data_IF_311656245992
#
_entry.id   IF_311656245992
#
_cell.length_a   1.000
_cell.length_b   1.000
_cell.length_c   1.000
_cell.angle_alpha   90.00
_cell.angle_beta   90.00
_cell.angle_gamma   90.00
#
_symmetry.space_group_name_H-M   'P 1'
#
loop_
_entity.id
_entity.type
_entity.pdbx_description
1 polymer ?
#
# COMPACT_ATOMS: atom_id res chain seq x y z
N UNK A 1 -12.28 9.09 -5.89
CA UNK A 1 -13.69 8.45 -5.26
C UNK A 1 -13.66 8.56 -3.82
N UNK A 2 -14.89 9.25 -3.39
CA UNK A 2 -14.96 9.44 -1.52
C UNK A 2 -15.11 7.80 -0.76
N UNK A 3 -14.50 8.06 0.48
CA UNK A 3 -15.05 6.53 1.48
C UNK A 3 -15.94 6.08 1.11
N UNK A 4 -17.13 7.36 1.49
CA UNK A 4 -18.81 7.20 1.33
C UNK A 4 -18.85 6.13 0.15
N UNK A 5 -18.45 6.08 -0.50
CA UNK A 5 -18.95 5.44 -2.23
C UNK A 5 -17.53 4.47 -2.15
N UNK A 6 -16.72 4.34 -1.92
CA UNK A 6 -16.01 2.92 -2.04
C UNK A 6 -16.79 1.94 -0.92
N UNK A 7 -17.34 2.30 0.29
CA UNK A 7 -18.14 1.52 1.17
C UNK A 7 -18.97 1.59 1.21
N UNK A 8 -19.44 1.99 0.26
CA UNK A 8 -21.25 2.22 0.72
C UNK A 8 -22.13 0.96 0.86
N UNK A 9 -21.52 0.19 0.40
CA UNK A 9 -22.72 -1.09 0.90
C UNK A 9 -21.74 -1.86 1.67
N UNK A 10 -20.83 -1.57 2.66
CA UNK A 10 -20.97 -1.97 4.17
C UNK A 10 -21.19 -0.76 4.99
N UNK A 11 -21.06 0.27 4.86
CA UNK A 11 -22.12 1.65 5.54
C UNK A 11 -23.64 1.00 5.75
N UNK A 12 -24.14 0.73 4.39
CA UNK A 12 -25.82 0.51 4.15
C UNK A 12 -26.26 -0.61 5.20
N UNK A 13 -25.09 -2.07 4.96
CA UNK A 13 -25.24 -3.16 5.62
C UNK A 13 -25.42 -2.78 7.55
N UNK A 14 -24.42 -2.02 7.81
CA UNK A 14 -23.95 -1.60 8.92
C UNK A 14 -25.70 -1.30 9.54
N UNK A 15 -26.18 0.46 8.94
CA UNK A 15 -27.03 1.44 8.93
C UNK A 15 -27.91 0.65 9.41
N UNK A 16 -28.35 -0.59 8.47
CA UNK A 16 -29.26 -1.04 8.47
C UNK A 16 -29.72 -2.36 9.25
N UNK A 17 -28.90 -2.67 10.31
CA UNK A 17 -28.71 -2.84 11.49
C UNK A 17 -28.99 -2.64 12.76
N UNK A 18 -29.10 -1.17 12.48
CA UNK A 18 -29.10 -0.31 13.01
C UNK A 18 -27.90 0.32 14.04
N UNK A 19 -26.61 0.10 14.03
CA UNK A 19 -25.73 0.57 13.96
C UNK A 19 -24.69 1.72 13.22
N UNK A 20 -23.75 2.31 14.00
CA UNK A 20 -22.63 2.91 13.81
C UNK A 20 -21.35 2.69 13.22
N UNK A 21 -21.09 2.87 12.14
CA UNK A 21 -19.43 2.76 11.59
C UNK A 21 -18.75 2.95 12.20
N UNK A 22 -17.87 1.59 12.70
CA UNK A 22 -16.08 2.04 13.09
C UNK A 22 -15.47 1.98 12.16
N UNK A 23 -13.91 2.26 12.16
CA UNK A 23 -13.14 1.72 11.13
C UNK A 23 -11.26 1.67 12.09
N UNK A 24 -11.50 0.22 11.91
CA UNK A 24 -10.47 -0.41 12.90
C UNK A 24 -8.55 0.52 12.13
N UNK A 25 -8.19 1.11 13.08
CA UNK A 25 -6.60 1.82 12.56
C UNK A 25 -6.38 1.24 11.82
N UNK A 26 -5.82 -0.16 12.13
CA UNK A 26 -4.44 -0.95 11.71
C UNK A 26 -5.06 -1.18 10.30
N UNK A 27 -6.41 -2.20 10.38
CA UNK A 27 -6.44 -2.62 9.05
C UNK A 27 -7.35 -1.41 8.07
N UNK A 28 -7.86 -0.24 8.71
CA UNK A 28 -8.48 0.11 7.76
C UNK A 28 -9.91 -0.46 7.51
N UNK A 29 -10.45 -1.59 8.23
CA UNK A 29 -11.98 -2.53 8.02
C UNK A 29 -12.98 -1.54 8.82
N UNK A 30 -13.90 -1.50 7.83
CA UNK A 30 -15.30 -0.87 8.38
C UNK A 30 -16.11 -2.45 9.30
N UNK A 31 -16.56 -1.95 10.36
CA UNK A 31 -17.09 -2.38 11.48
C UNK A 31 -18.05 -1.69 12.15
N UNK A 32 -19.63 -2.84 12.62
CA UNK A 32 -20.29 -2.17 13.68
C UNK A 32 -19.31 -1.12 14.98
N UNK A 33 -20.28 -0.40 15.08
CA UNK A 33 -19.27 -0.02 16.54
C UNK A 33 -19.36 -1.01 17.77
N UNK A 34 -20.52 -1.40 18.28
CA UNK A 34 -20.67 -2.31 18.64
C UNK A 34 -19.97 -2.95 18.75
N UNK A 35 -19.38 -3.70 18.15
CA UNK A 35 -18.09 -5.03 17.96
C UNK A 35 -17.15 -4.77 17.71
N UNK A 36 -16.20 -3.33 18.27
CA UNK A 36 -14.80 -3.03 18.63
C UNK A 36 -15.14 -1.93 19.55
N UNK A 37 -13.63 -2.27 19.88
CA UNK A 37 -13.72 -1.49 21.29
C UNK A 37 -13.26 0.15 20.74
N UNK A 38 -13.41 1.36 21.47
CA UNK A 38 -13.00 2.80 21.18
C UNK A 38 -11.79 3.14 20.96
N UNK A 39 -10.76 2.08 21.82
CA UNK A 39 -9.24 2.55 21.37
C UNK A 39 -8.90 2.26 20.30
N UNK A 40 -9.63 1.52 19.65
CA UNK A 40 -8.81 0.51 18.28
C UNK A 40 -9.78 1.22 17.29
N UNK A 41 -10.56 1.72 17.06
CA UNK A 41 -11.60 2.90 16.38
C UNK A 41 -10.89 4.46 16.02
N UNK A 42 -10.91 4.42 14.36
CA UNK A 42 -10.31 5.14 14.05
C UNK A 42 -10.75 6.55 14.62
N UNK A 43 -11.92 6.74 14.40
CA UNK A 43 -12.94 8.06 15.00
C UNK A 43 -12.82 7.86 16.83
N UNK A 44 -11.71 7.34 17.40
CA UNK A 44 -11.97 7.49 19.04
C UNK A 44 -12.03 9.37 19.20
N UNK A 45 -13.11 9.66 19.69
CA UNK A 45 -13.06 11.19 19.93
C UNK A 45 -14.45 10.98 20.58
N UNK A 46 -14.23 12.15 21.75
CA UNK A 46 -15.73 12.91 22.25
C UNK A 46 -17.16 12.69 21.21
N UNK A 47 -16.65 13.11 20.09
CA UNK A 47 -17.71 13.80 18.85
C UNK A 47 -17.16 12.57 17.73
N UNK A 48 -17.27 11.50 17.84
CA UNK A 48 -16.91 10.41 17.07
C UNK A 48 -17.95 10.62 15.42
N UNK A 49 -19.06 11.02 15.54
CA UNK A 49 -20.32 11.33 14.70
C UNK A 49 -19.24 12.36 13.55
N UNK A 50 -18.73 13.53 14.12
CA UNK A 50 -18.16 14.65 12.99
C UNK A 50 -16.69 13.76 12.18
N UNK A 51 -15.99 13.41 13.16
CA UNK A 51 -14.74 12.62 12.73
C UNK A 51 -15.58 11.50 11.73
N UNK A 52 -16.69 10.91 11.76
CA UNK A 52 -17.48 9.73 10.81
C UNK A 52 -17.78 10.77 9.77
N UNK A 53 -18.21 11.96 9.55
CA UNK A 53 -18.80 12.65 8.18
C UNK A 53 -17.74 13.02 7.43
N UNK A 54 -16.32 13.89 8.16
CA UNK A 54 -15.68 14.20 7.48
C UNK A 54 -14.58 13.40 6.78
N UNK A 55 -14.78 11.99 7.24
CA UNK A 55 -13.97 10.91 6.60
C UNK A 55 -15.04 10.40 5.30
N UNK A 56 -16.10 10.12 5.93
CA UNK A 56 -17.17 9.42 4.83
C UNK A 56 -16.72 10.57 3.14
N UNK A 57 -16.64 11.63 3.52
CA UNK A 57 -16.42 13.05 2.47
C UNK A 57 -15.18 13.19 2.49
N UNK A 58 -14.16 12.43 2.88
CA UNK A 58 -12.80 12.69 2.49
C UNK A 58 -12.70 11.59 1.07
N UNK A 59 -11.51 11.95 0.28
CA UNK A 59 -10.97 10.85 -0.82
C UNK A 59 -10.95 9.81 -0.22
N UNK A 60 -10.78 8.28 -0.87
CA UNK A 60 -10.26 7.18 -0.57
C UNK A 60 -9.16 7.06 -1.51
N UNK A 61 -7.94 6.42 -0.52
CA UNK A 61 -6.81 6.48 -0.58
C UNK A 61 -6.19 5.24 -0.27
N UNK A 62 -5.91 4.55 -1.82
CA UNK A 62 -6.21 2.93 -1.56
C UNK A 62 -4.71 2.81 -0.99
N UNK A 63 -4.70 1.55 -0.05
CA UNK A 63 -3.53 1.33 1.05
C UNK A 63 -3.09 0.37 -0.56
N UNK A 64 -1.44 0.43 -0.37
CA UNK A 64 -0.70 -0.50 -1.04
C UNK A 64 -0.86 -1.89 -0.64
N UNK A 65 -1.46 -3.06 -1.34
CA UNK A 65 -1.42 -4.06 -0.98
C UNK A 65 -0.19 -5.31 -2.09
N UNK A 66 0.65 -6.11 -1.15
CA UNK A 66 1.24 -6.93 -1.93
C UNK A 66 0.75 -8.48 -2.35
N UNK A 67 0.95 -8.93 -3.55
CA UNK A 67 0.05 -10.32 -3.86
C UNK A 67 1.22 -11.49 -3.01
N UNK A 68 0.24 -12.78 -2.29
CA UNK A 68 1.21 -14.11 -2.11
C UNK A 68 2.49 -14.15 -2.99
N UNK A 69 2.45 -14.19 -4.50
CA UNK A 69 3.32 -14.60 -5.02
C UNK A 69 4.50 -13.68 -5.17
N UNK A 70 4.07 -12.12 -5.37
CA UNK A 70 4.86 -10.62 -4.85
C UNK A 70 6.01 -10.85 -3.58
N UNK A 71 5.31 -11.05 -3.23
CA UNK A 71 5.56 -11.39 -1.08
C UNK A 71 6.75 -12.46 -1.36
N UNK A 72 6.28 -13.81 -1.50
CA UNK A 72 7.24 -14.52 -1.49
C UNK A 72 8.39 -14.36 -2.48
N UNK A 73 8.12 -13.69 -3.46
CA UNK A 73 9.19 -13.41 -4.20
C UNK A 73 10.36 -12.85 -3.40
N UNK A 74 9.99 -11.45 -2.78
CA UNK A 74 10.66 -10.90 -1.41
C UNK A 74 11.48 -11.89 -0.52
N UNK A 75 10.81 -12.47 -0.17
CA UNK A 75 11.37 -13.45 0.94
C UNK A 75 12.62 -14.62 0.39
N UNK A 76 12.54 -14.86 -0.87
CA UNK A 76 13.76 -15.75 -1.75
C UNK A 76 14.79 -14.43 -2.09
N UNK A 77 14.49 -13.48 -2.10
CA UNK A 77 15.63 -12.14 -2.44
C UNK A 77 16.69 -12.40 -1.87
N UNK A 78 18.29 -12.40 -2.39
CA UNK A 78 19.21 -11.95 -1.30
C UNK A 78 19.06 -11.08 -0.36
N UNK A 79 19.29 -10.65 0.83
CA UNK A 79 19.68 -9.87 1.90
C UNK A 79 19.86 -8.39 1.06
N UNK A 80 20.93 -8.22 0.60
CA UNK A 80 22.03 -7.69 0.29
C UNK A 80 20.97 -6.46 -0.71
N UNK A 81 19.86 -6.80 -1.46
CA UNK A 81 18.99 -6.04 -2.04
C UNK A 81 18.03 -5.13 -1.19
N UNK A 82 18.32 -3.69 -1.23
CA UNK A 82 17.31 -3.19 -0.19
C UNK A 82 15.77 -2.40 -0.61
N UNK A 83 16.44 -1.88 -2.07
CA UNK A 83 15.37 -0.90 -2.72
C UNK A 83 15.02 -1.45 -3.83
N UNK A 84 13.84 -1.44 -4.52
CA UNK A 84 12.89 -1.30 -5.73
C UNK A 84 12.67 -0.53 -6.52
N UNK A 85 12.83 -0.76 -7.66
CA UNK A 85 12.14 0.63 -8.65
C UNK A 85 11.58 -0.01 -9.70
N UNK A 86 10.61 1.44 -10.48
CA UNK A 86 10.52 0.62 -11.65
C UNK A 86 10.86 2.26 -12.54
N UNK A 87 11.94 1.49 -14.04
CA UNK A 87 12.08 2.27 -14.76
C UNK A 87 10.76 3.07 -15.47
N UNK A 88 10.73 4.03 -16.29
CA UNK A 88 9.45 4.34 -17.30
C UNK A 88 9.46 3.51 -18.06
N UNK A 89 10.01 2.86 -18.46
CA UNK A 89 9.88 1.41 -19.56
C UNK A 89 8.75 0.50 -19.17
N UNK A 90 8.74 0.70 -17.82
CA UNK A 90 8.07 -0.87 -17.19
C UNK A 90 8.85 -1.68 -16.22
N UNK A 91 10.04 -1.76 -16.42
CA UNK A 91 11.32 -2.63 -16.00
C UNK A 91 11.17 -2.43 -14.74
N UNK A 92 11.45 -3.21 -13.67
CA UNK A 92 11.91 -3.34 -12.48
C UNK A 92 13.05 -3.60 -12.15
N UNK A 93 13.69 -3.11 -10.97
CA UNK A 93 14.85 -3.90 -10.67
C UNK A 93 15.22 -3.58 -9.45
N UNK A 94 15.97 -4.18 -8.61
CA UNK A 94 16.02 -4.32 -7.13
C UNK A 94 17.55 -3.91 -7.01
N UNK A 95 17.80 -2.88 -6.21
CA UNK A 95 19.54 -1.90 -5.72
C UNK A 95 19.98 -2.52 -4.29
N UNK A 96 21.45 -2.79 -4.49
CA UNK A 96 22.01 -2.98 -2.87
C UNK A 96 21.96 -1.23 -2.17
N UNK A 97 22.13 -0.56 -2.61
CA UNK A 97 22.14 0.94 -2.76
C UNK A 97 20.86 1.41 -2.94
N UNK A 98 20.80 2.71 -2.02
CA UNK A 98 19.87 3.51 -2.58
C UNK A 98 19.95 4.33 -4.20
N UNK A 99 19.35 3.86 -5.23
CA UNK A 99 19.68 3.91 -6.49
C UNK A 99 18.72 6.01 -6.84
N UNK A 100 19.11 6.66 -7.77
CA UNK A 100 18.39 8.17 -8.10
C UNK A 100 17.83 7.74 -9.08
N UNK A 101 16.91 8.61 -9.48
CA UNK A 101 16.07 8.62 -11.03
C UNK A 101 16.78 10.01 -11.46
N UNK A 102 17.13 9.29 -12.95
CA UNK A 102 17.96 9.79 -14.13
C UNK A 102 16.83 10.46 -15.01
N UNK A 103 15.99 11.94 -14.89
CA UNK A 103 14.95 11.88 -15.56
C UNK A 103 15.00 12.15 -17.10
N UNK A 104 16.64 12.33 -17.66
CA UNK A 104 16.75 12.83 -18.94
C UNK A 104 16.96 10.78 -19.29
N UNK A 105 17.50 10.01 -18.98
CA UNK A 105 17.53 8.89 -19.11
C UNK A 105 15.93 7.75 -18.77
N UNK A 106 15.60 8.69 -18.13
CA UNK A 106 14.51 7.74 -18.17
C UNK A 106 14.69 6.42 -17.16
N UNK A 107 15.15 6.28 -16.35
CA UNK A 107 15.84 4.97 -15.46
C UNK A 107 16.43 5.76 -13.99
N UNK A 108 16.22 4.39 -13.27
CA UNK A 108 17.00 4.67 -12.06
C UNK A 108 18.41 4.06 -12.13
N UNK A 109 19.33 4.79 -11.50
CA UNK A 109 20.77 4.43 -11.52
C UNK A 109 21.22 4.32 -10.15
N UNK A 110 22.15 3.01 -10.04
CA UNK A 110 22.77 2.98 -8.66
C UNK A 110 23.96 3.63 -9.32
N UNK A 111 24.63 4.31 -8.08
CA UNK A 111 26.21 4.84 -7.32
C UNK A 111 27.20 4.31 -8.60
N UNK A 112 28.38 4.57 -8.93
CA UNK A 112 29.31 4.44 -9.26
C UNK A 112 29.83 3.13 -8.31
N UNK A 113 30.44 2.15 -8.89
CA UNK A 113 30.82 1.09 -7.49
C UNK A 113 30.43 -0.15 -7.94
N UNK A 114 30.45 -1.37 -6.48
CA UNK A 114 30.27 -2.31 -6.48
C UNK A 114 28.91 -2.38 -6.12
N UNK A 115 27.79 -1.64 -6.34
CA UNK A 115 26.64 -1.54 -6.37
C UNK A 115 25.92 -2.41 -7.45
N UNK A 116 24.97 -3.51 -6.55
CA UNK A 116 24.89 -4.55 -7.21
C UNK A 116 23.27 -3.77 -8.22
N UNK A 117 22.71 -3.98 -8.94
CA UNK A 117 21.62 -3.90 -9.89
C UNK A 117 21.32 -5.01 -10.34
N UNK A 118 19.98 -5.55 -9.93
CA UNK A 118 19.60 -6.35 -10.65
C UNK A 118 17.77 -6.35 -11.49
N UNK A 119 17.64 -6.44 -12.85
CA UNK A 119 16.37 -7.14 -13.30
C UNK A 119 16.00 -8.53 -12.90
N UNK A 120 14.56 -7.78 -13.00
CA UNK A 120 13.49 -8.70 -12.30
C UNK A 120 12.74 -8.80 -13.51
N UNK A 121 13.41 -10.27 -13.99
CA UNK A 121 12.47 -10.87 -15.28
C UNK A 121 11.80 -12.01 -14.77
N UNK A 122 10.67 -12.08 -13.77
CA UNK A 122 10.34 -12.88 -13.08
C UNK A 122 9.09 -12.64 -13.54
N UNK A 123 7.60 -13.58 -12.86
CA UNK A 123 6.07 -13.07 -13.49
C UNK A 123 5.83 -12.25 -11.81
N UNK A 124 6.67 -11.29 -11.72
CA UNK A 124 6.29 -10.13 -10.53
C UNK A 124 5.91 -9.34 -11.60
N UNK A 125 4.72 -8.63 -10.36
CA UNK A 125 4.15 -7.41 -10.89
C UNK A 125 4.61 -5.90 -10.46
N UNK A 126 4.77 -6.30 -8.64
CA UNK A 126 4.85 -5.05 -8.16
C UNK A 126 3.80 -3.67 -8.22
N UNK A 127 2.59 -3.60 -8.89
CA UNK A 127 1.79 -2.07 -9.38
C UNK A 127 1.90 -1.34 -8.11
N UNK A 128 2.22 -1.35 -6.96
CA UNK A 128 2.51 -0.36 -6.11
C UNK A 128 4.49 0.49 -6.07
N UNK A 129 5.21 -0.43 -7.41
CA UNK A 129 6.31 0.76 -7.38
C UNK A 129 5.94 1.34 -8.68
N UNK A 130 6.33 2.26 -9.20
CA UNK A 130 5.50 3.36 -9.91
C UNK A 130 6.69 4.20 -10.48
N UNK A 131 6.89 4.52 -11.36
CA UNK A 131 8.07 5.90 -12.08
C UNK A 131 7.77 6.85 -11.67
N UNK A 132 6.53 7.21 -11.44
CA UNK A 132 6.37 8.63 -10.80
C UNK A 132 6.91 8.74 -9.28
N UNK A 133 7.35 7.40 -8.61
CA UNK A 133 7.76 7.57 -7.23
C UNK A 133 8.86 8.60 -7.38
N UNK A 134 8.90 9.57 -6.30
CA UNK A 134 10.04 10.46 -5.65
C UNK A 134 11.45 9.48 -5.62
N UNK A 135 10.88 8.58 -4.22
CA UNK A 135 12.01 8.03 -3.82
C UNK A 135 11.72 6.72 -4.39
N UNK A 136 12.88 5.81 -4.24
CA UNK A 136 12.90 4.35 -4.66
C UNK A 136 12.30 3.81 -3.35
N UNK A 137 11.32 2.49 -3.49
CA UNK A 137 10.75 1.59 -2.37
C UNK A 137 12.01 0.66 -1.35
N UNK A 138 11.85 0.96 -0.25
CA UNK A 138 12.35 0.12 0.54
C UNK A 138 11.61 -1.30 0.66
N UNK A 139 12.25 -2.50 0.38
CA UNK A 139 11.99 -4.07 0.24
C UNK A 139 11.42 -4.71 1.43
N UNK A 140 11.97 -4.05 2.81
CA UNK A 140 11.26 -4.14 3.93
C UNK A 140 10.20 -3.75 4.34
N UNK A 141 9.67 -2.71 3.83
CA UNK A 141 8.43 -1.81 3.62
C UNK A 141 7.77 -2.84 3.01
N UNK A 142 7.73 -2.92 2.13
CA UNK A 142 7.06 -3.95 0.83
C UNK A 142 6.25 -5.12 1.80
N UNK A 143 7.17 -5.68 2.32
CA UNK A 143 7.30 -7.01 3.33
C UNK A 143 5.99 -6.70 4.51
N UNK A 144 5.98 -5.32 4.86
CA UNK A 144 4.98 -5.18 5.93
C UNK A 144 3.60 -4.85 5.34
N UNK A 145 3.09 -4.85 3.93
CA UNK A 145 2.15 -4.67 3.32
C UNK A 145 1.09 -6.01 3.58
N UNK A 146 -0.01 -5.68 3.70
CA UNK A 146 -0.95 -6.38 3.57
C UNK A 146 -1.00 -7.39 2.54
N UNK A 147 -1.20 -8.93 2.70
CA UNK A 147 -0.80 -9.65 1.48
C UNK A 147 -2.49 -10.21 1.49
N UNK A 148 -2.47 -10.13 -0.25
CA UNK A 148 -3.76 -10.58 -0.64
C UNK A 148 -3.84 -11.71 -1.76
N UNK A 149 -4.38 -12.75 -1.85
CA UNK A 149 -3.72 -13.81 -3.07
C UNK A 149 -3.19 -13.07 -4.02
N UNK A 150 -4.16 -12.40 -5.22
CA UNK A 150 -3.67 -11.64 -6.71
C UNK A 150 -4.72 -10.21 -6.71
N UNK A 151 -3.89 -9.38 -7.28
CA UNK A 151 -3.76 -8.17 -7.58
C UNK A 151 -5.46 -7.68 -8.19
N UNK A 152 -6.31 -6.93 -7.55
CA UNK A 152 -7.23 -6.92 -8.45
C UNK A 152 -7.06 -5.79 -10.13
N UNK A 153 -7.81 -6.73 -10.89
CA UNK A 153 -7.44 -6.10 -12.18
C UNK A 153 -8.72 -5.31 -12.59
#
# INVERSE_FOLDING_TARGET
MKNKEKYAKEIMNIACSGDIIAVIKESGRIVPCDSTRCSLCLFHAYNCKEKIRAWAESEYIEKPVISKRDRAFLEYLREKYKFVARDEDGKLFVYSSKPYQNKNFKLWCSGCGNDSRLRLNYNVEFPMVKWSDSEPLLIEDLKKLEVVEEYEK
#
